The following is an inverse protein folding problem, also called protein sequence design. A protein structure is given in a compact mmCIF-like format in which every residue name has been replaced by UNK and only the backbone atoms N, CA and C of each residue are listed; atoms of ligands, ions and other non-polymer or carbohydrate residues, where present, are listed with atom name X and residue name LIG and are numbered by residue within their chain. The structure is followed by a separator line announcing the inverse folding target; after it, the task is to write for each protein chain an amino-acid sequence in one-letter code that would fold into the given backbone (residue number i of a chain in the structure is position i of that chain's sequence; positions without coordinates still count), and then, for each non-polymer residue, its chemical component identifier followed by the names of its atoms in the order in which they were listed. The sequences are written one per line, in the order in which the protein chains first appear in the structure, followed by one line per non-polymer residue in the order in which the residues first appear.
data_IF_869297236445
#
_entry.id   IF_869297236445
#
_cell.length_a   1.000
_cell.length_b   1.000
_cell.length_c   1.000
_cell.angle_alpha   90.00
_cell.angle_beta   90.00
_cell.angle_gamma   90.00
#
_symmetry.space_group_name_H-M   'P 1'
#
loop_
_entity.id
_entity.type
_entity.pdbx_description
1 polymer ?
#
# COMPACT_ATOMS: atom_id res chain seq x y z
N UNK A 1 2.29 10.34 -5.58
CA UNK A 1 2.46 9.63 -7.03
C UNK A 1 3.07 8.51 -7.06
N UNK A 2 3.04 7.90 -7.35
CA UNK A 2 4.18 6.49 -7.46
C UNK A 2 4.48 6.17 -8.90
N UNK A 3 5.61 5.93 -9.08
CA UNK A 3 6.45 6.01 -10.27
C UNK A 3 7.27 5.08 -10.66
N UNK A 4 6.63 4.01 -11.12
CA UNK A 4 7.75 2.79 -11.79
C UNK A 4 8.75 3.11 -12.34
N UNK A 5 10.07 2.27 -11.86
CA UNK A 5 11.05 2.39 -12.68
C UNK A 5 11.09 2.49 -14.23
N UNK A 6 10.42 1.76 -14.98
CA UNK A 6 9.99 1.45 -16.48
C UNK A 6 9.52 2.99 -17.31
N UNK A 7 9.02 4.05 -15.96
CA UNK A 7 8.70 5.09 -16.18
C UNK A 7 7.50 5.37 -15.96
N UNK A 8 6.39 4.27 -15.91
CA UNK A 8 5.03 3.97 -16.17
C UNK A 8 4.34 4.55 -14.35
N UNK A 9 2.97 5.41 -14.74
CA UNK A 9 2.34 5.57 -13.86
C UNK A 9 1.87 4.21 -12.76
N UNK A 10 1.97 4.04 -11.29
CA UNK A 10 1.50 3.11 -10.68
C UNK A 10 0.03 3.76 -9.81
N UNK A 11 -0.93 2.87 -10.04
CA UNK A 11 -2.21 3.28 -9.28
C UNK A 11 -2.13 1.89 -8.97
N UNK A 12 -3.38 2.42 -6.98
CA UNK A 12 -3.55 1.87 -6.18
C UNK A 12 -4.92 0.60 -6.94
N UNK A 13 -4.38 -0.97 -6.72
CA UNK A 13 -5.13 -1.78 -6.82
C UNK A 13 -5.81 -2.30 -5.66
N UNK A 14 -5.23 -2.00 -4.40
CA UNK A 14 -5.92 -2.46 -2.97
C UNK A 14 -5.60 -1.58 -2.56
N UNK A 15 -6.26 -1.58 -0.84
CA UNK A 15 -6.06 -1.17 0.34
C UNK A 15 -6.03 -1.96 1.70
N UNK A 16 -5.86 -1.62 2.28
CA UNK A 16 -5.40 -2.57 3.78
C UNK A 16 -6.29 -1.54 4.25
N UNK A 17 -7.76 -3.08 4.85
CA UNK A 17 -8.84 -2.69 6.00
C UNK A 17 -7.90 -2.79 7.24
N UNK A 18 -8.64 -1.35 8.09
CA UNK A 18 -7.73 -1.65 9.75
C UNK A 18 -8.78 -2.54 9.92
N UNK A 19 -7.85 -3.44 11.16
CA UNK A 19 -8.17 -4.64 12.19
C UNK A 19 -9.58 -4.67 12.66
N UNK A 20 -10.44 -5.43 12.63
CA UNK A 20 -11.92 -5.73 13.29
C UNK A 20 -11.60 -4.95 14.43
N UNK A 21 -10.60 -5.50 15.35
CA UNK A 21 -10.60 -5.21 16.74
C UNK A 21 -10.27 -3.91 17.24
N UNK A 22 -9.98 -3.21 16.44
CA UNK A 22 -9.51 -1.34 16.40
C UNK A 22 -10.88 -0.70 16.95
N UNK A 23 -10.75 -0.30 17.61
CA UNK A 23 -11.88 0.89 17.93
C UNK A 23 -12.49 1.81 16.99
N UNK A 24 -13.36 2.91 17.20
CA UNK A 24 -13.13 3.88 15.85
C UNK A 24 -12.47 5.02 15.46
N UNK A 25 -11.79 5.38 16.48
CA UNK A 25 -10.94 6.50 16.96
C UNK A 25 -9.49 5.62 16.34
N UNK A 26 -9.17 4.44 16.78
CA UNK A 26 -7.92 3.62 16.29
C UNK A 26 -7.95 3.46 14.84
N UNK A 27 -8.83 3.24 14.30
CA UNK A 27 -9.55 3.30 12.71
C UNK A 27 -9.07 4.25 12.16
N UNK A 28 -9.35 5.53 13.07
CA UNK A 28 -9.09 6.60 11.92
C UNK A 28 -7.81 7.21 12.29
N UNK A 29 -7.02 7.00 12.70
CA UNK A 29 -5.22 6.85 13.23
C UNK A 29 -4.84 5.59 12.49
N UNK A 30 -5.30 4.91 12.26
CA UNK A 30 -4.28 3.53 11.42
C UNK A 30 -3.79 3.72 10.32
N UNK A 31 -2.35 3.49 10.34
CA UNK A 31 -1.46 3.93 9.16
C UNK A 31 -1.82 2.25 7.95
N UNK A 32 -2.74 2.60 7.15
CA UNK A 32 -2.58 1.59 6.08
C UNK A 32 -1.75 1.85 5.21
N UNK A 33 -1.29 0.51 4.73
CA UNK A 33 -0.85 0.20 3.20
C UNK A 33 -1.44 -0.27 2.43
N UNK A 34 -1.22 0.25 1.01
CA UNK A 34 -1.65 0.04 -0.32
C UNK A 34 -1.11 -1.06 -1.39
N UNK A 35 -1.73 -1.67 -2.37
CA UNK A 35 -1.07 -2.08 -3.57
C UNK A 35 -1.25 -1.75 -4.55
N UNK A 36 0.24 -1.39 -5.30
CA UNK A 36 -0.33 -0.44 -6.66
C UNK A 36 0.25 -1.84 -7.71
N UNK A 37 -0.29 -1.06 -8.93
CA UNK A 37 -0.07 -1.73 -10.02
C UNK A 37 0.73 -0.58 -11.00
N UNK A 38 1.43 -0.45 -11.83
CA UNK A 38 2.06 -0.40 -12.93
C UNK A 38 1.11 -0.21 -14.16
N UNK A 39 0.37 1.17 -15.18
CA UNK A 39 -0.43 0.41 -15.90
C UNK A 39 0.45 0.82 -17.18
N UNK A 40 1.83 0.36 -17.20
CA UNK A 40 2.61 0.66 -18.35
C UNK A 40 3.28 -1.01 -18.45
N UNK A 41 3.94 -1.18 -17.55
CA UNK A 41 4.50 -2.73 -17.24
C UNK A 41 3.70 -4.35 -16.75
N UNK A 42 2.51 -3.78 -15.86
CA UNK A 42 2.08 -4.58 -14.93
C UNK A 42 2.88 -4.92 -13.88
N UNK A 43 3.82 -4.33 -13.41
CA UNK A 43 5.05 -4.43 -12.11
C UNK A 43 4.05 -3.68 -10.76
N UNK A 44 3.33 -5.12 -9.79
CA UNK A 44 2.92 -4.68 -8.60
C UNK A 44 4.44 -4.52 -7.74
N UNK A 45 3.37 -3.68 -6.93
CA UNK A 45 4.20 -3.39 -5.56
C UNK A 45 3.03 -3.62 -4.50
N UNK A 46 3.74 -4.28 -3.34
CA UNK A 46 2.54 -4.60 -2.44
C UNK A 46 3.32 -3.58 -0.97
N UNK A 47 2.06 -3.61 -0.67
CA UNK A 47 2.27 -2.76 1.05
C UNK A 47 3.16 -1.46 0.97
N UNK A 48 2.73 -0.53 -0.23
CA UNK A 48 3.12 1.16 -0.24
C UNK A 48 2.07 2.13 0.85
N UNK A 49 2.95 2.96 1.08
CA UNK A 49 2.37 3.39 2.67
C UNK A 49 0.77 4.19 1.87
N UNK A 50 -0.11 4.32 2.22
CA UNK A 50 -1.59 4.95 1.65
C UNK A 50 -1.56 6.19 2.54
N UNK A 51 -1.99 7.41 1.83
CA UNK A 51 -2.41 8.20 2.48
C UNK A 51 -1.34 8.81 3.81
N UNK A 52 -0.75 9.67 3.28
CA UNK A 52 0.24 10.51 4.04
C UNK A 52 0.71 9.66 5.23
N UNK A 53 0.66 7.98 5.20
CA UNK A 53 1.56 7.33 6.02
C UNK A 53 3.02 7.92 5.67
N UNK A 54 3.26 8.11 6.94
CA UNK A 54 5.08 8.30 7.05
C UNK A 54 5.54 7.49 6.49
N UNK A 55 7.21 8.42 5.55
CA UNK A 55 7.88 7.48 4.69
C UNK A 55 8.75 6.20 5.71
N UNK A 56 8.08 6.02 7.20
CA UNK A 56 8.65 5.51 8.06
C UNK A 56 7.42 3.84 7.80
N UNK A 57 6.17 3.87 7.07
CA UNK A 57 5.52 3.06 7.73
C UNK A 57 6.34 1.27 7.26
N UNK A 58 6.28 0.46 8.33
CA UNK A 58 7.17 -0.76 8.51
C UNK A 58 6.43 -1.70 7.50
N UNK A 59 7.16 -1.93 6.55
CA UNK A 59 6.85 -3.19 5.50
C UNK A 59 6.78 -4.56 5.83
N UNK A 60 5.76 -4.59 5.66
CA UNK A 60 5.48 -5.63 6.51
C UNK A 60 5.98 -6.56 5.49
N UNK A 61 6.30 -7.43 5.95
CA UNK A 61 6.41 -8.83 5.32
C UNK A 61 5.55 -9.68 4.66
N UNK A 62 5.27 -9.39 3.83
CA UNK A 62 3.73 -10.60 2.99
C UNK A 62 4.23 -11.65 2.25
N UNK A 63 3.17 -12.30 2.42
CA UNK A 63 4.02 -13.94 1.80
C UNK A 63 4.27 -13.75 0.78
N UNK A 64 5.18 -14.35 -0.14
CA UNK A 64 6.17 -14.60 -1.64
C UNK A 64 5.07 -15.45 -1.77
N UNK A 65 4.03 -15.54 -3.37
CA UNK A 65 3.58 -15.84 -3.82
C UNK A 65 4.36 -16.43 -4.66
N UNK A 66 4.02 -18.15 -4.51
CA UNK A 66 5.41 -18.71 -5.53
C UNK A 66 4.64 -19.03 -6.64
#
# INVERSE_FOLDING_TARGET
MFVCECGGIMIVVGIEEPPEHLSKEEKLIYNRVCDVECQKCGKKQYSQPYDYGTKINEVKKTKRLQ
#
